data_IF_018569271723
#
_entry.id   IF_018569271723
#
_cell.length_a   1.000
_cell.length_b   1.000
_cell.length_c   1.000
_cell.angle_alpha   90.00
_cell.angle_beta   90.00
_cell.angle_gamma   90.00
#
_symmetry.space_group_name_H-M   'P 1'
#
loop_
_entity.id
_entity.type
_entity.pdbx_description
1 polymer ?
#
# COMPACT_ATOMS: atom_id res chain seq x y z
N UNK A 1 51.05 -52.28 -6.79
CA UNK A 1 51.49 -51.76 -7.55
C UNK A 1 50.07 -52.04 -8.08
N UNK A 2 49.26 -50.59 -7.47
CA UNK A 2 48.47 -49.55 -8.18
C UNK A 2 47.75 -49.50 -9.18
N UNK A 3 46.48 -49.05 -9.46
CA UNK A 3 46.12 -47.69 -8.68
C UNK A 3 44.63 -47.93 -8.13
N UNK A 4 44.11 -46.77 -7.35
CA UNK A 4 43.03 -46.04 -5.95
C UNK A 4 43.12 -45.02 -7.02
N UNK A 5 41.54 -44.54 -7.20
CA UNK A 5 40.92 -43.38 -6.89
C UNK A 5 41.19 -42.08 -7.24
N UNK A 6 39.89 -41.95 -8.15
CA UNK A 6 38.99 -40.35 -7.59
C UNK A 6 38.21 -40.05 -8.57
N UNK A 7 36.98 -40.81 -8.16
CA UNK A 7 35.87 -39.97 -8.66
C UNK A 7 34.95 -38.48 -8.10
N UNK A 8 35.66 -38.17 -8.36
CA UNK A 8 35.24 -36.15 -7.89
C UNK A 8 35.42 -35.22 -9.19
N UNK A 9 34.18 -35.26 -10.11
CA UNK A 9 33.62 -34.43 -10.61
C UNK A 9 32.14 -34.15 -10.18
N UNK A 10 31.40 -34.14 -8.98
CA UNK A 10 30.01 -33.51 -9.51
C UNK A 10 29.71 -32.84 -7.93
N UNK A 11 30.15 -31.83 -7.90
CA UNK A 11 29.73 -31.00 -6.65
C UNK A 11 29.93 -29.12 -7.21
N UNK A 12 29.62 -29.10 -8.22
CA UNK A 12 29.42 -27.38 -8.49
C UNK A 12 27.63 -26.99 -9.09
N UNK A 13 26.93 -27.85 -9.48
CA UNK A 13 25.84 -27.22 -10.00
C UNK A 13 24.48 -27.20 -8.79
N UNK A 14 24.92 -27.42 -7.73
CA UNK A 14 24.15 -27.31 -6.68
C UNK A 14 23.93 -25.91 -6.05
N UNK A 15 25.08 -25.23 -6.18
CA UNK A 15 25.06 -24.32 -5.35
C UNK A 15 24.48 -22.65 -6.60
N UNK A 16 24.65 -23.00 -7.59
CA UNK A 16 24.58 -21.89 -8.63
C UNK A 16 22.47 -21.77 -8.64
N UNK A 17 22.08 -23.14 -8.97
CA UNK A 17 20.74 -23.08 -8.85
C UNK A 17 19.77 -22.09 -7.83
N UNK A 18 20.25 -22.31 -6.56
CA UNK A 18 19.48 -21.51 -5.13
C UNK A 18 19.59 -19.94 -5.38
N UNK A 19 20.67 -19.14 -5.97
CA UNK A 19 21.05 -17.87 -5.85
C UNK A 19 19.64 -17.59 -7.20
N UNK A 20 19.90 -18.01 -8.16
CA UNK A 20 19.03 -17.72 -8.87
C UNK A 20 17.47 -17.62 -9.33
N UNK A 21 17.44 -18.60 -8.37
CA UNK A 21 15.53 -18.48 -8.06
C UNK A 21 15.27 -17.75 -6.68
N UNK A 22 15.89 -17.10 -5.92
CA UNK A 22 16.04 -15.92 -5.31
C UNK A 22 15.74 -14.62 -5.74
N UNK A 23 16.83 -14.45 -6.97
CA UNK A 23 16.64 -13.25 -7.40
C UNK A 23 15.63 -12.95 -8.00
N UNK A 24 14.77 -14.29 -8.68
CA UNK A 24 13.58 -14.24 -9.90
C UNK A 24 12.56 -13.94 -8.87
N UNK A 25 12.32 -14.43 -7.65
CA UNK A 25 11.29 -14.19 -6.52
C UNK A 25 11.29 -13.24 -6.11
N UNK A 26 12.29 -12.07 -5.68
CA UNK A 26 12.99 -11.22 -5.24
C UNK A 26 11.97 -9.82 -6.10
N UNK A 27 12.17 -10.36 -7.59
CA UNK A 27 12.55 -9.41 -9.15
C UNK A 27 10.69 -9.39 -8.89
N UNK A 28 9.99 -10.92 -8.57
CA UNK A 28 8.49 -10.77 -8.61
C UNK A 28 8.16 -10.31 -7.84
N UNK A 29 8.50 -9.83 -6.73
CA UNK A 29 7.95 -9.38 -5.46
C UNK A 29 8.25 -8.10 -5.54
N UNK A 30 9.29 -7.48 -6.06
CA UNK A 30 9.09 -6.18 -6.02
C UNK A 30 8.32 -5.42 -7.32
N UNK A 31 8.07 -5.68 -8.51
CA UNK A 31 6.99 -6.14 -9.53
C UNK A 31 5.42 -5.85 -8.43
N UNK A 32 5.03 -6.81 -7.81
CA UNK A 32 3.75 -7.08 -7.42
C UNK A 32 3.85 -5.52 -6.37
N UNK A 33 4.89 -5.48 -5.38
CA UNK A 33 4.90 -4.33 -4.71
C UNK A 33 4.54 -2.92 -5.70
N UNK A 34 4.87 -3.06 -6.87
CA UNK A 34 5.18 -1.91 -7.18
C UNK A 34 3.69 -1.65 -8.32
N UNK A 35 3.14 -2.56 -8.91
CA UNK A 35 1.62 -2.71 -9.32
C UNK A 35 0.83 -2.25 -8.39
N UNK A 36 0.81 -2.72 -6.69
CA UNK A 36 -0.18 -2.92 -6.34
C UNK A 36 0.06 -1.17 -5.21
N UNK A 37 1.25 -0.85 -5.30
CA UNK A 37 1.55 0.56 -5.13
C UNK A 37 1.20 1.95 -5.83
N UNK A 38 1.37 1.77 -7.47
CA UNK A 38 0.30 2.32 -7.97
C UNK A 38 -0.75 2.54 -8.32
N UNK A 39 -1.51 1.47 -8.33
CA UNK A 39 -2.82 1.45 -8.18
C UNK A 39 -3.49 1.92 -6.66
N UNK A 40 -2.78 1.86 -5.37
CA UNK A 40 -3.08 2.58 -4.25
C UNK A 40 -3.03 4.17 -4.22
N UNK A 41 -2.04 4.65 -5.26
CA UNK A 41 -1.69 5.91 -5.48
C UNK A 41 -2.45 6.49 -6.32
N UNK A 42 -3.15 5.75 -7.35
CA UNK A 42 -3.98 6.58 -8.29
C UNK A 42 -5.31 6.44 -7.52
N UNK A 43 -5.86 5.40 -6.78
CA UNK A 43 -6.67 5.50 -5.89
C UNK A 43 -7.09 6.88 -4.78
N UNK A 44 -5.97 6.77 -4.11
CA UNK A 44 -5.69 7.89 -3.06
C UNK A 44 -5.72 9.42 -4.16
N UNK A 45 -5.34 9.52 -4.96
CA UNK A 45 -5.47 10.76 -6.04
C UNK A 45 -6.86 11.35 -6.79
N UNK A 46 -7.26 9.77 -6.94
CA UNK A 46 -9.09 9.82 -7.41
C UNK A 46 -10.33 10.51 -6.37
N UNK A 47 -9.80 9.99 -4.97
CA UNK A 47 -10.52 10.35 -4.13
C UNK A 47 -10.29 11.78 -3.50
N UNK A 48 -9.04 12.62 -3.67
CA UNK A 48 -9.16 13.79 -3.57
C UNK A 48 -10.30 14.74 -3.57
N UNK A 49 -10.59 15.18 -2.72
CA UNK A 49 -12.02 16.28 -2.94
C UNK A 49 -13.41 16.02 -2.65
N UNK A 50 -13.02 14.50 -2.65
CA UNK A 50 -14.65 13.46 -2.62
C UNK A 50 -14.98 13.34 -0.68
N UNK A 51 -16.53 13.36 -0.31
CA UNK A 51 -16.80 13.24 0.94
C UNK A 51 -16.43 11.56 1.55
N UNK A 52 -15.40 11.67 2.48
CA UNK A 52 -14.96 10.03 2.96
C UNK A 52 -15.62 9.64 4.35
N UNK A 53 -16.03 9.04 4.54
CA UNK A 53 -16.68 8.72 6.03
C UNK A 53 -15.71 7.49 6.55
N UNK A 54 -15.16 8.20 7.69
CA UNK A 54 -14.32 7.32 8.30
C UNK A 54 -14.83 6.45 9.50
N UNK A 55 -14.47 5.59 9.85
CA UNK A 55 -14.36 4.54 11.29
C UNK A 55 -13.13 4.40 11.83
N UNK A 56 -13.08 5.00 13.40
CA UNK A 56 -12.21 5.52 14.47
C UNK A 56 -11.96 4.61 15.83
N UNK A 57 -11.23 4.49 16.34
CA UNK A 57 -11.52 3.65 17.63
C UNK A 57 -12.37 4.44 18.59
N UNK A 58 -12.48 3.89 19.73
CA UNK A 58 -13.64 4.36 20.33
C UNK A 58 -14.78 4.20 19.91
N UNK A 59 -15.28 3.52 18.63
CA UNK A 59 -17.12 3.97 18.36
C UNK A 59 -17.21 5.22 17.68
N UNK A 60 -16.00 5.80 17.37
CA UNK A 60 -15.76 7.21 16.25
C UNK A 60 -16.38 7.24 15.03
N UNK A 61 -17.44 7.80 14.56
CA UNK A 61 -17.46 7.83 13.09
C UNK A 61 -17.77 8.97 12.92
N UNK A 62 -17.01 9.84 11.50
CA UNK A 62 -16.67 11.03 11.28
C UNK A 62 -16.88 11.02 10.01
N UNK A 63 -17.06 12.02 9.33
CA UNK A 63 -17.29 12.50 8.52
C UNK A 63 -16.40 13.91 7.58
N UNK A 64 -15.85 13.75 6.68
CA UNK A 64 -14.91 14.87 6.24
C UNK A 64 -14.46 14.54 4.47
N UNK A 65 -14.26 15.88 4.24
CA UNK A 65 -13.65 15.87 2.71
C UNK A 65 -12.01 15.00 2.78
N UNK A 66 -11.70 14.33 2.00
CA UNK A 66 -10.64 13.83 1.98
C UNK A 66 -9.73 15.21 0.84
N UNK A 67 -8.26 15.34 1.27
CA UNK A 67 -7.79 16.08 0.36
C UNK A 67 -6.45 15.59 0.23
N UNK A 68 -5.57 14.93 0.57
CA UNK A 68 -3.87 14.71 0.94
C UNK A 68 -3.55 13.16 2.07
N UNK A 69 -2.65 12.69 1.15
CA UNK A 69 -2.18 11.80 1.98
C UNK A 69 -0.30 11.91 2.30
N UNK A 70 0.49 11.60 3.14
CA UNK A 70 1.28 11.68 3.25
C UNK A 70 1.90 10.28 1.89
N UNK A 71 3.04 10.16 1.83
CA UNK A 71 3.76 9.51 1.04
C UNK A 71 3.72 7.85 1.08
N UNK A 72 3.78 7.50 3.32
CA UNK A 72 3.75 6.50 3.44
C UNK A 72 2.29 6.03 3.62
N UNK A 73 1.24 6.78 3.17
CA UNK A 73 -0.26 6.35 3.58
C UNK A 73 -0.52 6.09 5.32
N UNK A 74 0.27 6.82 6.09
CA UNK A 74 0.29 6.72 7.45
C UNK A 74 -0.49 8.02 7.79
N UNK A 75 -1.08 9.24 7.00
CA UNK A 75 -1.49 10.45 7.93
C UNK A 75 -2.73 10.81 6.23
N UNK A 76 -3.65 11.23 6.73
CA UNK A 76 -4.92 11.99 5.79
C UNK A 76 -5.13 13.37 6.41
N UNK A 77 -4.57 14.82 5.25
CA UNK A 77 -5.19 15.57 5.65
C UNK A 77 -6.56 15.58 5.04
N UNK A 78 -7.54 16.14 5.94
CA UNK A 78 -9.09 16.38 5.34
C UNK A 78 -9.45 17.70 6.00
N UNK A 79 -10.83 18.26 5.42
CA UNK A 79 -11.37 19.54 5.48
C UNK A 79 -12.55 19.69 5.83
N UNK A 80 -13.18 20.17 6.65
CA UNK A 80 -14.60 19.97 7.24
C UNK A 80 -15.16 18.75 7.58
N UNK A 81 -14.13 18.39 8.79
CA UNK A 81 -14.16 17.01 9.94
C UNK A 81 -15.71 17.16 10.50
N UNK A 82 -15.87 16.44 10.59
CA UNK A 82 -17.60 16.94 11.29
C UNK A 82 -17.32 16.00 12.46
N UNK A 83 -17.46 16.28 13.51
CA UNK A 83 -17.15 15.61 14.29
C UNK A 83 -18.67 16.02 15.84
N UNK A 84 -19.24 15.42 16.69
CA UNK A 84 -20.32 15.61 17.45
C UNK A 84 -20.37 17.37 18.09
N UNK A 85 -18.52 17.64 18.64
CA UNK A 85 -18.24 18.95 19.13
C UNK A 85 -18.41 19.52 17.65
N UNK A 86 -18.68 19.82 16.70
CA UNK A 86 -18.50 20.62 15.62
C UNK A 86 -18.01 20.48 14.29
N UNK A 87 -17.89 21.09 13.17
CA UNK A 87 -17.15 20.96 12.42
C UNK A 87 -15.46 21.61 12.36
N UNK A 88 -14.81 20.98 12.10
CA UNK A 88 -13.23 21.33 12.23
C UNK A 88 -12.47 21.51 10.78
N UNK A 89 -12.78 22.69 10.40
CA UNK A 89 -12.03 23.47 8.73
C UNK A 89 -11.07 22.80 8.19
N UNK A 90 -10.04 22.09 8.83
CA UNK A 90 -8.88 21.47 8.93
C UNK A 90 -8.39 20.57 9.81
N UNK A 91 -8.23 19.39 9.49
CA UNK A 91 -7.60 18.46 9.92
C UNK A 91 -6.67 17.15 10.03
N UNK A 92 -5.73 16.90 10.63
CA UNK A 92 -5.03 15.81 9.90
C UNK A 92 -5.40 14.27 11.04
N UNK A 93 -5.76 13.66 10.24
CA UNK A 93 -6.07 12.01 10.82
C UNK A 93 -4.89 11.25 10.36
N UNK A 94 -4.44 10.57 11.66
CA UNK A 94 -3.64 9.55 11.59
C UNK A 94 -4.36 8.44 11.20
N UNK A 95 -3.66 6.98 10.31
CA UNK A 95 -4.34 6.33 10.01
C UNK A 95 -4.16 5.26 11.37
N UNK A 96 -3.21 5.44 12.15
CA UNK A 96 -3.59 4.27 13.37
C UNK A 96 -4.53 4.80 13.91
N UNK A 97 -5.33 6.13 14.15
CA UNK A 97 -6.84 5.83 14.71
C UNK A 97 -7.74 5.16 13.96
N UNK A 98 -7.36 4.99 12.95
CA UNK A 98 -8.55 4.84 11.15
C UNK A 98 -8.70 3.13 11.61
N UNK A 99 -9.63 2.85 11.51
CA UNK A 99 -10.35 1.39 11.35
C UNK A 99 -10.48 1.22 9.88
N UNK A 100 -11.57 2.13 9.12
CA UNK A 100 -11.77 1.97 7.51
C UNK A 100 -11.76 3.22 7.25
N UNK A 101 -11.78 3.33 5.75
CA UNK A 101 -12.28 4.81 5.46
C UNK A 101 -13.74 4.37 4.21
N UNK A 102 -13.97 5.07 3.70
CA UNK A 102 -15.27 4.52 2.91
C UNK A 102 -15.73 5.96 2.13
N UNK A 103 -15.44 5.62 0.42
CA UNK A 103 -15.70 7.12 -0.52
C UNK A 103 -16.67 6.22 -1.24
N UNK A 104 -17.77 7.20 -1.60
CA UNK A 104 -18.64 7.12 -2.89
C UNK A 104 -17.48 7.88 -4.00
N UNK A 105 -17.00 7.42 -5.07
CA UNK A 105 -16.13 7.23 -6.22
C UNK A 105 -17.10 8.36 -7.35
N UNK A 106 -18.24 7.87 -7.35
CA UNK A 106 -18.98 8.39 -8.78
C UNK A 106 -18.68 7.70 -9.69
N UNK A 107 -19.52 7.20 -10.58
CA UNK A 107 -19.20 6.69 -11.81
C UNK A 107 -18.70 7.83 -12.50
N UNK A 108 -17.24 8.20 -12.75
CA UNK A 108 -16.83 9.16 -13.52
C UNK A 108 -17.57 9.64 -14.66
N UNK A 109 -17.53 10.91 -14.79
CA UNK A 109 -18.15 11.63 -16.25
C UNK A 109 -16.70 12.67 -16.42
N UNK A 110 -16.04 11.30 -17.29
CA UNK A 110 -15.11 11.71 -18.16
C UNK A 110 -15.17 13.05 -18.59
N UNK A 111 -15.03 14.03 -18.34
CA UNK A 111 -15.02 15.21 -19.72
C UNK A 111 -13.68 15.06 -20.02
N UNK A 112 -13.78 14.48 -21.57
CA UNK A 112 -12.77 15.11 -22.42
C UNK A 112 -12.63 16.61 -22.90
#
# INVERSE_FOLDING_TARGET
>A
MEDGVDDKTQNNDILQSTSTTNDDRLSQEQEDRSFLRERFLHFLKGIQGKRTHFKMYEKTEVDATFQLSDIDGQNFLVSDLETPMGTQPQAMLRCADIISCSVDIGTGEHKM
#
